data_IF_282084682450
#
_entry.id   IF_282084682450
#
_cell.length_a   1.000
_cell.length_b   1.000
_cell.length_c   1.000
_cell.angle_alpha   90.00
_cell.angle_beta   90.00
_cell.angle_gamma   90.00
#
_symmetry.space_group_name_H-M   'P 1'
#
loop_
_entity.id
_entity.type
_entity.pdbx_description
1 polymer ?
#
# COMPACT_ATOMS: atom_id res chain seq x y z
N UNK A 1 2.69 -14.78 -5.75
CA UNK A 1 3.48 -14.12 -7.28
C UNK A 1 2.16 -13.23 -7.60
N UNK A 2 2.92 -11.69 -7.95
CA UNK A 2 1.84 -10.60 -8.21
C UNK A 2 1.51 -11.34 -9.98
N UNK A 3 0.02 -11.01 -10.00
CA UNK A 3 -0.47 -11.12 -11.32
C UNK A 3 -0.91 -9.62 -12.16
N UNK A 4 0.02 -8.47 -11.46
CA UNK A 4 -0.82 -6.85 -12.06
C UNK A 4 -1.86 -6.78 -11.39
N UNK A 5 -2.01 -5.03 -11.15
CA UNK A 5 -2.90 -4.87 -10.90
C UNK A 5 -4.41 -4.89 -11.69
N UNK A 6 -5.85 -5.16 -11.49
CA UNK A 6 -7.04 -5.22 -12.55
C UNK A 6 -7.50 -4.14 -12.40
N UNK A 7 -8.94 -4.44 -13.22
CA UNK A 7 -9.18 -2.75 -13.72
C UNK A 7 -10.30 -2.60 -11.96
N UNK A 8 -10.73 -3.60 -12.11
CA UNK A 8 -11.47 -3.80 -10.96
C UNK A 8 -10.44 -2.64 -9.39
N UNK A 9 -8.87 -3.20 -9.15
CA UNK A 9 -8.42 -1.98 -8.28
C UNK A 9 -8.18 -0.23 -8.84
N UNK A 10 -8.72 0.16 -9.99
CA UNK A 10 -8.82 1.46 -11.09
C UNK A 10 -10.03 1.47 -10.18
N UNK A 11 -10.96 1.01 -10.77
CA UNK A 11 -12.31 1.39 -10.15
C UNK A 11 -12.77 1.49 -8.74
N UNK A 12 -11.86 0.94 -7.91
CA UNK A 12 -12.13 1.04 -6.67
C UNK A 12 -11.39 2.20 -6.28
N UNK A 13 -10.18 2.75 -6.37
CA UNK A 13 -9.73 3.77 -6.35
C UNK A 13 -9.92 4.88 -6.88
N UNK A 14 -11.00 5.00 -7.95
CA UNK A 14 -11.92 5.93 -8.28
C UNK A 14 -12.64 6.42 -7.09
N UNK A 15 -13.80 5.28 -6.71
CA UNK A 15 -15.12 5.02 -6.08
C UNK A 15 -14.32 5.65 -4.60
N UNK A 16 -13.08 5.46 -4.14
CA UNK A 16 -12.37 5.78 -3.04
C UNK A 16 -12.39 7.37 -2.66
N UNK A 17 -11.46 7.60 -3.96
CA UNK A 17 -11.37 8.98 -4.21
C UNK A 17 -12.88 10.00 -4.36
N UNK A 18 -13.99 9.67 -4.85
CA UNK A 18 -14.89 10.36 -4.82
C UNK A 18 -15.99 10.10 -3.59
N UNK A 19 -15.76 8.99 -2.76
CA UNK A 19 -16.31 8.37 -1.29
C UNK A 19 -15.20 8.39 -0.28
N UNK A 20 -14.70 9.65 0.10
CA UNK A 20 -13.47 9.30 0.44
C UNK A 20 -14.03 9.34 2.16
N UNK A 21 -14.84 8.60 2.96
CA UNK A 21 -15.46 8.85 4.18
C UNK A 21 -15.86 7.23 4.90
N UNK A 22 -15.27 7.24 6.04
CA UNK A 22 -15.41 5.85 7.07
C UNK A 22 -16.22 5.19 6.58
N UNK A 23 -17.93 5.25 6.67
CA UNK A 23 -18.83 4.26 6.45
C UNK A 23 -19.06 3.87 5.45
N UNK A 24 -18.22 4.70 3.77
CA UNK A 24 -18.19 3.77 2.81
C UNK A 24 -17.33 3.00 2.65
N UNK A 25 -15.66 3.30 2.82
CA UNK A 25 -14.93 2.57 3.43
C UNK A 25 -14.67 0.76 4.52
N UNK A 26 -15.68 1.40 4.99
CA UNK A 26 -15.86 0.20 5.82
C UNK A 26 -17.11 -1.07 5.17
N UNK A 27 -17.86 -0.52 4.57
CA UNK A 27 -18.93 -1.04 3.45
C UNK A 27 -18.05 -1.75 2.60
N UNK A 28 -16.78 -1.08 1.93
CA UNK A 28 -16.22 -2.05 1.01
C UNK A 28 -14.89 -2.26 1.45
N UNK A 29 -14.73 -2.73 2.48
CA UNK A 29 -13.15 -3.10 3.34
C UNK A 29 -12.53 -4.27 2.73
N UNK A 30 -13.52 -5.28 2.41
CA UNK A 30 -13.29 -6.63 1.84
C UNK A 30 -12.97 -6.54 0.31
N UNK A 31 -13.30 -5.49 -0.38
CA UNK A 31 -12.83 -5.56 -1.34
C UNK A 31 -11.88 -4.76 -1.58
N UNK A 32 -11.61 -3.30 -0.65
CA UNK A 32 -10.39 -2.99 -0.57
C UNK A 32 -8.99 -4.26 -0.27
N UNK A 33 -9.36 -4.85 0.51
CA UNK A 33 -8.08 -5.96 0.78
C UNK A 33 -7.96 -6.52 -0.45
N UNK A 34 -8.97 -7.18 -1.12
CA UNK A 34 -8.60 -8.06 -2.07
C UNK A 34 -8.23 -7.45 -3.69
N UNK A 35 -8.61 -6.62 -4.04
CA UNK A 35 -8.21 -5.71 -5.27
C UNK A 35 -7.15 -4.97 -4.53
N UNK A 36 -6.44 -4.60 -3.97
CA UNK A 36 -5.81 -3.52 -3.74
C UNK A 36 -4.57 -3.78 -3.02
N UNK A 37 -4.71 -4.21 -1.74
CA UNK A 37 -4.06 -4.55 -0.35
C UNK A 37 -3.39 -5.63 -0.49
N UNK A 38 -3.53 -7.07 -1.22
CA UNK A 38 -3.17 -8.37 -1.50
C UNK A 38 -2.63 -7.92 -2.57
N UNK A 39 -2.78 -7.32 -3.76
CA UNK A 39 -1.63 -7.34 -4.74
C UNK A 39 -0.87 -6.83 -4.82
N UNK A 40 -0.84 -5.44 -3.83
CA UNK A 40 0.15 -4.76 -3.28
C UNK A 40 1.35 -5.21 -2.71
N UNK A 41 0.77 -6.20 -1.38
CA UNK A 41 1.66 -7.02 -0.62
C UNK A 41 2.27 -8.11 -1.39
N UNK A 42 1.66 -8.59 -2.68
CA UNK A 42 2.17 -9.61 -3.23
C UNK A 42 3.38 -8.68 -4.25
N UNK A 43 3.15 -7.90 -4.75
CA UNK A 43 4.33 -6.72 -5.79
C UNK A 43 4.87 -7.08 -5.15
N UNK A 44 5.23 -6.14 -3.34
CA UNK A 44 5.98 -5.68 -2.66
C UNK A 44 6.82 -7.21 -2.26
N UNK A 45 6.33 -8.08 -2.12
CA UNK A 45 7.04 -9.14 -1.41
C UNK A 45 8.18 -9.91 -2.73
N UNK A 46 7.66 -9.60 -3.86
CA UNK A 46 8.31 -10.19 -5.07
C UNK A 46 9.49 -9.33 -5.75
N UNK A 47 9.11 -8.09 -5.53
CA UNK A 47 10.61 -7.06 -5.94
C UNK A 47 11.11 -7.66 -4.31
N UNK A 48 10.83 -7.54 -3.57
CA UNK A 48 12.03 -8.31 -2.09
C UNK A 48 12.51 -9.09 -2.35
N UNK A 49 12.14 -10.42 -2.39
CA UNK A 49 12.18 -11.18 -2.93
C UNK A 49 13.63 -11.42 -4.16
N UNK A 50 13.39 -10.74 -5.00
CA UNK A 50 14.30 -10.55 -6.80
C UNK A 50 15.48 -9.76 -6.19
N UNK A 51 15.19 -8.75 -5.09
CA UNK A 51 16.67 -8.29 -4.82
C UNK A 51 17.35 -8.75 -3.39
N UNK A 52 16.64 -9.36 -2.47
CA UNK A 52 17.44 -9.99 -1.90
C UNK A 52 18.26 -11.44 -2.16
N UNK A 53 17.67 -12.22 -3.47
CA UNK A 53 18.24 -13.08 -3.73
C UNK A 53 19.58 -12.64 -4.75
N UNK A 54 20.34 -11.28 -4.98
CA UNK A 54 20.58 -10.77 -5.67
C UNK A 54 22.23 -10.07 -4.46
N UNK A 55 21.98 -10.01 -3.18
CA UNK A 55 23.07 -9.31 -2.40
C UNK A 55 23.46 -9.88 -1.36
N UNK A 56 25.00 -9.29 -1.27
CA UNK A 56 25.85 -10.44 0.15
C UNK A 56 25.63 -10.03 1.48
N UNK A 57 24.81 -8.29 1.33
CA UNK A 57 24.94 -7.71 2.96
C UNK A 57 24.10 -6.16 2.36
N UNK A 58 22.87 -5.43 2.99
CA UNK A 58 22.63 -6.15 4.31
C UNK A 58 21.25 -6.69 4.44
N UNK A 59 20.77 -6.73 5.46
CA UNK A 59 19.25 -7.20 5.57
C UNK A 59 18.56 -5.78 5.06
N UNK A 60 17.78 -6.57 4.20
CA UNK A 60 16.67 -4.72 3.42
C UNK A 60 15.16 -4.92 4.48
N UNK A 61 14.69 -4.12 4.91
CA UNK A 61 13.43 -4.11 5.60
C UNK A 61 12.14 -3.45 4.19
N UNK A 62 11.35 -4.20 4.50
CA UNK A 62 10.16 -4.15 3.21
C UNK A 62 8.80 -3.33 4.38
N UNK A 63 8.67 -2.04 3.89
CA UNK A 63 7.39 -1.21 4.40
C UNK A 63 6.63 -0.84 3.74
N UNK A 64 5.45 -1.27 4.01
CA UNK A 64 4.39 -1.29 3.07
C UNK A 64 3.41 -0.23 4.02
N UNK A 65 2.57 0.88 3.03
CA UNK A 65 2.32 2.47 3.61
C UNK A 65 0.47 1.62 4.04
N UNK A 66 -0.02 2.04 5.22
CA UNK A 66 -1.28 1.76 5.21
C UNK A 66 -2.17 2.88 4.59
N UNK A 67 -3.27 2.45 4.36
CA UNK A 67 -4.53 3.45 3.35
C UNK A 67 -4.75 4.17 4.21
N UNK A 68 -4.93 4.30 5.46
CA UNK A 68 -5.09 5.33 6.79
C UNK A 68 -4.05 6.64 6.56
N UNK A 69 -4.74 7.85 6.31
CA UNK A 69 -4.01 9.42 6.75
C UNK A 69 -4.04 9.48 8.17
N UNK A 70 -3.09 10.33 8.35
CA UNK A 70 -3.19 10.89 9.97
C UNK A 70 -3.88 11.51 10.30
N UNK A 71 -5.05 10.97 11.04
CA UNK A 71 -6.02 11.67 11.67
C UNK A 71 -5.91 13.11 11.81
N UNK A 72 -4.79 13.56 12.42
CA UNK A 72 -4.40 15.27 12.80
C UNK A 72 -3.88 15.83 11.84
N UNK A 73 -3.81 14.77 10.31
CA UNK A 73 -2.99 16.26 9.67
C UNK A 73 -4.41 15.85 8.26
N UNK A 74 -5.57 15.70 8.33
CA UNK A 74 -6.69 15.90 7.52
C UNK A 74 -6.72 17.09 6.70
N UNK A 75 -5.88 17.79 5.98
CA UNK A 75 -6.37 19.16 5.28
C UNK A 75 -7.96 19.11 4.63
N UNK A 76 -8.66 18.75 5.04
CA UNK A 76 -9.64 18.98 4.43
C UNK A 76 -9.97 17.22 3.02
N UNK A 77 -8.79 16.81 3.50
CA UNK A 77 -8.73 15.44 2.63
C UNK A 77 -9.18 14.18 3.00
N UNK A 78 -10.31 13.97 2.90
CA UNK A 78 -11.03 12.48 3.72
C UNK A 78 -9.96 11.56 4.16
N UNK A 79 -10.43 10.65 5.29
CA UNK A 79 -9.42 9.65 6.02
C UNK A 79 -8.61 8.77 5.17
N UNK A 80 -8.87 8.34 4.18
CA UNK A 80 -7.53 7.38 3.32
C UNK A 80 -7.06 8.09 2.21
N UNK A 81 -5.94 7.56 2.24
CA UNK A 81 -5.08 7.81 0.39
C UNK A 81 -6.02 7.16 -0.35
N UNK A 82 -5.52 7.68 -1.66
CA UNK A 82 -5.92 7.09 -2.53
C UNK A 82 -4.80 7.01 -3.43
N UNK A 83 -4.14 6.00 -2.96
CA UNK A 83 -2.66 5.44 -3.08
C UNK A 83 -2.22 4.72 -1.92
N UNK A 84 -1.06 3.47 -2.15
CA UNK A 84 -0.27 2.74 -1.85
C UNK A 84 1.06 2.99 -2.36
N UNK A 85 2.23 2.53 -1.61
CA UNK A 85 3.49 2.59 -1.32
C UNK A 85 4.23 1.60 -0.94
N UNK A 86 5.41 1.10 -1.22
CA UNK A 86 6.36 0.63 -0.27
C UNK A 86 7.65 1.18 -0.76
N UNK A 87 8.65 0.46 0.48
CA UNK A 87 10.03 0.92 0.20
C UNK A 87 10.58 0.38 1.14
N UNK A 88 11.91 -0.66 0.18
CA UNK A 88 13.14 -1.00 0.42
C UNK A 88 14.08 -0.66 1.01
N UNK A 89 14.72 -0.47 2.46
CA UNK A 89 15.73 0.18 3.48
C UNK A 89 16.59 -0.89 4.09
N UNK A 90 18.14 -0.73 3.67
CA UNK A 90 19.22 -1.10 4.76
C UNK A 90 18.38 -0.76 6.45
N UNK A 91 18.64 -1.98 6.84
CA UNK A 91 18.18 -1.72 8.50
C UNK A 91 18.88 -0.64 9.19
N UNK A 92 20.25 -0.08 8.81
CA UNK A 92 20.79 0.85 9.47
C UNK A 92 21.02 2.29 9.19
N UNK A 93 20.04 2.88 8.11
CA UNK A 93 19.73 4.00 7.65
C UNK A 93 18.93 4.80 9.09
N UNK A 94 19.72 4.62 10.55
CA UNK A 94 19.67 5.88 11.23
C UNK A 94 18.61 7.45 10.74
N UNK A 95 17.56 7.48 10.96
CA UNK A 95 17.50 9.14 10.42
C UNK A 95 18.16 9.79 11.17
N UNK A 96 19.13 9.90 10.20
CA UNK A 96 20.00 11.82 10.57
C UNK A 96 19.99 12.60 9.63
#
# INVERSE_FOLDING_TARGET
MFQGFTQQTIDFMWALRFNNEKRWFEAHKDEYKTVLEKPMHLLAREVFGGLGASRADPALHLHISRIYRDARRLRGEGPYKDHLWFTLRPQDEAWT
#
